data_IF_574484694595
#
_entry.id   IF_574484694595
#
_cell.length_a   1.000
_cell.length_b   1.000
_cell.length_c   1.000
_cell.angle_alpha   90.00
_cell.angle_beta   90.00
_cell.angle_gamma   90.00
#
_symmetry.space_group_name_H-M   'P 1'
#
loop_
_entity.id
_entity.type
_entity.pdbx_description
1 polymer ?
#
# COMPACT_ATOMS: atom_id res chain seq x y z
N UNK A 1 -3.48 22.23 1.83
CA UNK A 1 -4.37 21.78 0.89
C UNK A 1 -3.25 20.43 0.20
N UNK A 2 -2.34 20.84 -0.02
CA UNK A 2 -1.43 19.62 -0.99
C UNK A 2 -1.20 18.32 -0.30
N UNK A 3 -0.37 18.51 0.89
CA UNK A 3 -0.30 17.67 1.55
C UNK A 3 -1.47 16.68 1.95
N UNK A 4 -3.01 16.88 1.98
CA UNK A 4 -4.02 16.11 2.19
C UNK A 4 -4.55 15.69 0.79
N UNK A 5 -3.59 16.04 -0.19
CA UNK A 5 -4.37 15.47 -1.57
C UNK A 5 -3.81 14.84 -2.17
N UNK A 6 -2.49 14.77 -1.76
CA UNK A 6 -0.95 13.98 -2.55
C UNK A 6 0.01 13.61 -1.91
N UNK A 7 0.56 14.62 -1.27
CA UNK A 7 1.92 14.66 -0.51
C UNK A 7 2.07 13.48 0.92
N UNK A 8 0.34 13.39 1.30
CA UNK A 8 0.19 12.36 2.40
C UNK A 8 1.22 10.95 1.85
N UNK A 9 1.10 10.99 0.93
CA UNK A 9 1.59 9.10 0.11
C UNK A 9 3.15 9.38 0.20
N UNK A 10 4.01 10.08 0.53
CA UNK A 10 5.22 10.53 0.50
C UNK A 10 5.71 10.58 1.82
N UNK A 11 4.84 11.91 2.55
CA UNK A 11 5.16 11.83 3.95
C UNK A 11 4.68 10.94 5.03
N UNK A 12 3.75 10.30 4.93
CA UNK A 12 3.20 8.94 6.05
C UNK A 12 3.62 7.73 5.55
N UNK A 13 4.48 7.74 6.42
CA UNK A 13 5.30 6.50 6.41
C UNK A 13 4.76 5.14 6.98
N UNK A 14 5.13 3.76 6.75
CA UNK A 14 4.20 2.71 6.97
C UNK A 14 2.82 2.88 6.92
N UNK A 15 2.47 2.99 5.91
CA UNK A 15 0.99 3.05 5.15
C UNK A 15 1.19 1.93 3.80
N UNK A 16 0.25 1.79 3.72
CA UNK A 16 -0.32 0.85 2.41
C UNK A 16 -1.10 2.13 1.64
N UNK A 17 0.26 2.54 0.69
CA UNK A 17 0.03 3.33 -0.62
C UNK A 17 -0.07 2.34 -1.85
N UNK A 18 -0.66 3.25 -2.43
CA UNK A 18 -0.57 1.95 -4.05
C UNK A 18 0.50 2.46 -5.31
N UNK A 19 1.17 3.40 -4.99
CA UNK A 19 2.01 4.61 -6.35
C UNK A 19 2.09 5.46 -5.71
N UNK A 20 3.64 5.84 -5.65
CA UNK A 20 4.47 7.10 -5.65
C UNK A 20 3.64 8.52 -6.37
N UNK A 21 3.90 9.64 -5.69
CA UNK A 21 3.58 11.14 -6.19
C UNK A 21 4.48 11.50 -7.18
N UNK A 22 3.46 11.96 -8.47
CA UNK A 22 4.61 12.99 -8.94
C UNK A 22 3.36 13.96 -9.70
N UNK A 23 3.73 15.04 -9.92
CA UNK A 23 2.88 16.23 -10.21
C UNK A 23 2.70 16.44 -11.84
N UNK A 24 1.76 15.48 -12.57
CA UNK A 24 2.34 15.20 -14.17
C UNK A 24 2.15 16.65 -15.00
N UNK A 25 1.34 17.47 -13.87
CA UNK A 25 1.34 18.82 -14.88
C UNK A 25 0.84 20.17 -13.96
N UNK A 26 1.86 21.26 -14.53
CA UNK A 26 1.42 22.53 -13.50
C UNK A 26 1.49 23.76 -14.34
N UNK A 27 1.49 24.64 -14.24
CA UNK A 27 1.80 26.17 -15.08
C UNK A 27 0.67 27.13 -14.78
N UNK A 28 1.35 28.60 -15.29
CA UNK A 28 1.22 29.40 -14.86
C UNK A 28 1.06 30.57 -16.44
N UNK A 29 0.10 31.34 -16.61
CA UNK A 29 0.60 32.32 -17.17
C UNK A 29 2.06 33.10 -17.37
N UNK A 30 3.04 33.47 -17.98
CA UNK A 30 4.07 33.96 -18.24
C UNK A 30 4.09 35.44 -18.35
N UNK A 31 4.69 36.09 -19.59
CA UNK A 31 5.13 37.74 -20.37
C UNK A 31 3.31 38.30 -19.60
N UNK A 32 2.26 37.84 -19.92
CA UNK A 32 1.11 38.09 -20.28
C UNK A 32 0.54 38.13 -18.94
N UNK A 33 0.90 37.52 -18.16
CA UNK A 33 0.17 37.51 -16.58
C UNK A 33 0.90 38.50 -15.37
N UNK A 34 -0.31 38.96 -15.22
CA UNK A 34 -0.29 40.19 -13.68
C UNK A 34 -0.52 40.03 -12.78
N UNK A 35 -1.39 39.19 -12.67
CA UNK A 35 -1.88 39.10 -11.58
C UNK A 35 -1.06 38.31 -10.47
N UNK A 36 -1.63 39.29 -9.15
CA UNK A 36 -0.35 38.59 -7.86
C UNK A 36 -0.80 37.43 -7.43
N UNK A 37 -2.01 37.02 -7.33
CA UNK A 37 -1.95 35.39 -6.49
C UNK A 37 -1.79 34.80 -7.49
N UNK A 38 -1.77 34.77 -8.72
CA UNK A 38 -1.48 33.93 -9.79
C UNK A 38 0.34 33.70 -9.47
N UNK A 39 1.28 34.94 -9.46
CA UNK A 39 2.54 34.77 -9.50
C UNK A 39 2.76 34.22 -7.96
N UNK A 40 2.08 34.53 -7.09
CA UNK A 40 2.27 34.31 -5.38
C UNK A 40 2.02 32.71 -5.73
N UNK A 41 1.01 31.91 -6.18
CA UNK A 41 0.33 30.67 -6.51
C UNK A 41 1.70 29.72 -6.72
N UNK A 42 2.68 30.84 -8.19
CA UNK A 42 3.37 29.68 -8.77
C UNK A 42 4.58 29.77 -7.27
N UNK A 43 4.75 30.55 -7.14
CA UNK A 43 6.24 30.74 -6.33
C UNK A 43 5.96 29.93 -5.58
N UNK A 44 4.99 29.86 -4.81
CA UNK A 44 4.60 29.21 -3.43
C UNK A 44 4.47 27.52 -3.72
N UNK A 45 4.29 27.26 -4.66
CA UNK A 45 4.15 26.17 -5.52
C UNK A 45 5.57 25.12 -5.97
N UNK A 46 6.56 26.00 -6.27
CA UNK A 46 7.45 25.88 -6.58
C UNK A 46 8.31 25.48 -5.27
N UNK A 47 7.83 26.42 -4.17
CA UNK A 47 8.79 26.24 -3.00
C UNK A 47 8.24 25.11 -2.10
N UNK A 48 6.98 24.49 -2.78
CA UNK A 48 6.42 23.09 -2.25
C UNK A 48 7.13 22.28 -2.80
N UNK A 49 7.62 22.00 -4.13
CA UNK A 49 7.72 21.01 -5.18
C UNK A 49 9.34 20.84 -4.48
N UNK A 50 9.68 21.51 -4.16
CA UNK A 50 11.27 22.10 -3.75
C UNK A 50 11.78 21.39 -2.47
N UNK A 51 10.73 21.83 -1.60
CA UNK A 51 11.16 21.50 -0.10
C UNK A 51 10.70 19.67 -0.02
N UNK A 52 9.56 19.42 -0.78
CA UNK A 52 8.84 17.62 -0.79
C UNK A 52 9.97 17.13 -1.69
N UNK A 53 10.98 17.52 -2.01
CA UNK A 53 11.68 16.74 -3.31
C UNK A 53 10.58 16.18 -4.40
N UNK A 54 9.63 16.58 -5.02
CA UNK A 54 8.74 16.27 -5.54
C UNK A 54 9.08 16.32 -7.39
N UNK A 55 8.80 15.03 -7.82
CA UNK A 55 8.55 14.70 -9.63
C UNK A 55 7.48 15.93 -9.50
N UNK A 56 7.77 16.17 -10.97
CA UNK A 56 6.89 17.25 -12.02
C UNK A 56 7.28 17.14 -13.29
N UNK A 57 6.20 17.48 -13.87
CA UNK A 57 6.13 17.55 -15.27
C UNK A 57 5.44 19.71 -15.80
N UNK A 58 5.87 20.29 -16.49
CA UNK A 58 5.61 21.59 -16.57
C UNK A 58 4.54 21.45 -17.68
N UNK A 59 3.60 22.18 -17.61
CA UNK A 59 2.47 22.68 -18.95
C UNK A 59 2.56 23.63 -19.46
N UNK A 60 2.73 24.18 -20.62
CA UNK A 60 3.42 23.47 -21.56
C UNK A 60 4.87 24.01 -21.25
N UNK A 61 5.53 22.94 -22.05
CA UNK A 61 7.16 22.88 -22.00
C UNK A 61 7.61 24.02 -23.10
N UNK A 62 6.73 23.50 -24.04
CA UNK A 62 7.06 24.34 -25.76
C UNK A 62 5.28 24.68 -26.30
N UNK A 63 5.78 25.69 -26.56
CA UNK A 63 4.81 26.43 -27.10
C UNK A 63 4.66 27.67 -28.60
N UNK A 64 3.82 27.81 -29.24
CA UNK A 64 3.76 28.79 -30.16
C UNK A 64 3.28 30.15 -30.33
N UNK A 65 4.22 30.93 -30.91
CA UNK A 65 4.05 32.60 -30.79
C UNK A 65 3.97 33.18 -32.19
N UNK A 66 2.90 34.28 -31.94
CA UNK A 66 2.67 35.16 -32.93
C UNK A 66 3.11 36.61 -32.52
N UNK A 67 4.02 37.81 -33.14
CA UNK A 67 4.47 38.79 -32.65
C UNK A 67 4.97 38.77 -31.16
N UNK A 68 5.57 37.71 -30.48
CA UNK A 68 5.39 37.85 -28.84
C UNK A 68 4.17 37.44 -28.48
N UNK A 69 3.47 36.80 -28.96
CA UNK A 69 2.17 36.64 -28.27
C UNK A 69 1.59 35.20 -28.80
N UNK A 70 0.70 34.77 -27.68
CA UNK A 70 -0.12 33.50 -27.59
C UNK A 70 0.99 32.11 -26.91
N UNK A 71 0.10 31.44 -26.88
CA UNK A 71 0.33 30.16 -25.75
C UNK A 71 1.30 30.94 -24.86
N UNK A 72 0.47 31.69 -23.58
CA UNK A 72 1.03 32.64 -22.72
C UNK A 72 1.87 31.86 -21.46
N UNK A 73 1.25 30.57 -21.16
CA UNK A 73 1.61 28.77 -20.37
C UNK A 73 2.98 28.85 -20.75
N UNK A 74 3.52 28.50 -21.98
CA UNK A 74 4.47 27.73 -22.31
C UNK A 74 6.07 28.61 -21.34
N UNK A 75 7.04 27.76 -21.73
CA UNK A 75 8.42 28.38 -20.95
C UNK A 75 9.26 28.38 -22.16
N UNK A 76 9.10 28.04 -23.19
CA UNK A 76 9.94 27.97 -24.25
C UNK A 76 8.75 28.13 -25.47
N UNK A 77 8.98 28.85 -26.90
CA UNK A 77 7.74 29.44 -28.09
C UNK A 77 8.90 29.29 -28.99
N UNK A 78 8.11 29.14 -29.70
CA UNK A 78 8.69 29.11 -31.35
C UNK A 78 7.27 30.00 -32.36
N UNK A 79 7.84 30.51 -33.41
CA UNK A 79 6.82 31.22 -34.06
C UNK A 79 7.17 30.39 -35.79
N UNK A 80 6.58 30.68 -36.73
CA UNK A 80 6.58 29.68 -37.52
C UNK A 80 7.65 30.37 -38.58
N UNK A 81 8.57 31.22 -38.49
CA UNK A 81 9.80 31.37 -38.85
C UNK A 81 11.31 30.90 -38.28
N UNK A 82 10.89 29.90 -37.15
CA UNK A 82 11.46 29.61 -36.21
C UNK A 82 12.82 30.69 -35.50
N UNK A 83 12.11 31.68 -34.71
CA UNK A 83 12.58 32.62 -33.81
C UNK A 83 12.03 31.87 -32.73
N UNK A 84 13.11 31.79 -31.63
CA UNK A 84 12.66 31.42 -30.27
C UNK A 84 12.08 32.81 -29.21
N UNK A 85 11.81 32.39 -28.31
CA UNK A 85 11.76 33.21 -27.29
C UNK A 85 11.78 31.95 -25.90
N UNK A 86 12.13 32.32 -24.76
CA UNK A 86 12.51 31.43 -23.93
C UNK A 86 12.26 32.25 -22.43
N UNK A 87 12.40 31.27 -21.28
CA UNK A 87 12.27 32.43 -19.99
C UNK A 87 13.54 32.94 -19.71
N UNK A 88 14.41 32.49 -20.06
CA UNK A 88 15.43 33.61 -20.10
C UNK A 88 16.00 34.72 -20.80
N UNK A 89 15.15 34.72 -21.33
CA UNK A 89 15.43 36.27 -22.48
C UNK A 89 15.37 37.33 -21.74
N UNK A 90 14.81 37.89 -20.56
CA UNK A 90 15.03 38.87 -19.45
C UNK A 90 13.28 39.15 -19.46
N UNK A 91 12.51 38.74 -20.22
CA UNK A 91 11.02 39.06 -19.55
C UNK A 91 9.99 38.58 -19.32
N UNK A 92 10.44 37.38 -18.76
CA UNK A 92 9.11 36.53 -18.02
C UNK A 92 9.68 36.59 -16.66
N UNK A 93 9.00 36.59 -15.97
CA UNK A 93 8.76 37.09 -14.52
C UNK A 93 9.21 35.61 -13.58
N UNK A 94 8.66 34.31 -14.00
CA UNK A 94 9.07 33.08 -13.38
C UNK A 94 10.28 32.49 -13.38
N UNK A 95 11.10 33.13 -14.56
CA UNK A 95 12.63 32.78 -14.40
C UNK A 95 13.06 32.43 -13.16
N UNK A 96 13.04 33.22 -12.41
CA UNK A 96 13.77 33.36 -10.64
C UNK A 96 12.88 32.01 -10.21
N UNK A 97 11.75 32.09 -9.90
CA UNK A 97 11.00 30.36 -9.42
C UNK A 97 11.48 28.99 -10.18
N UNK A 98 11.67 28.93 -11.49
CA UNK A 98 12.16 28.07 -12.16
C UNK A 98 13.08 27.87 -12.04
N UNK A 99 14.32 28.88 -11.78
CA UNK A 99 15.66 28.22 -11.98
C UNK A 99 15.71 27.89 -10.29
N UNK A 100 15.27 28.28 -8.89
CA UNK A 100 14.92 27.50 -8.27
C UNK A 100 14.44 26.31 -7.96
N UNK A 101 13.40 26.09 -8.79
CA UNK A 101 12.96 24.44 -9.04
C UNK A 101 13.87 23.36 -10.03
N UNK A 102 14.48 23.86 -10.63
CA UNK A 102 15.42 23.28 -11.43
C UNK A 102 16.83 22.82 -11.22
N UNK A 103 17.06 24.38 -9.92
CA UNK A 103 18.78 23.88 -9.68
C UNK A 103 18.17 23.51 -8.27
N UNK A 104 17.57 22.92 -7.67
CA UNK A 104 17.34 22.23 -6.12
C UNK A 104 17.76 20.97 -6.21
N UNK A 105 18.73 20.86 -5.13
CA UNK A 105 19.53 19.29 -4.52
C UNK A 105 18.40 18.42 -4.34
N UNK A 106 18.01 17.56 -5.27
CA UNK A 106 17.17 16.50 -4.95
C UNK A 106 17.96 15.44 -4.17
N UNK A 107 17.56 14.63 -3.49
CA UNK A 107 17.50 12.94 -3.16
C UNK A 107 18.18 12.62 -4.64
N UNK A 108 19.29 11.84 -4.37
CA UNK A 108 20.15 10.98 -5.46
C UNK A 108 20.40 9.94 -5.27
N UNK A 109 20.33 8.59 -5.87
CA UNK A 109 21.23 7.14 -5.44
C UNK A 109 19.74 6.45 -5.41
N UNK A 110 20.33 5.43 -4.93
CA UNK A 110 18.73 4.44 -4.58
C UNK A 110 17.98 4.91 -3.66
N UNK A 111 16.99 4.33 -3.77
CA UNK A 111 16.09 4.49 -2.50
C UNK A 111 15.94 3.12 -1.35
N UNK A 112 16.64 3.29 -0.57
CA UNK A 112 16.04 2.44 1.02
C UNK A 112 15.07 1.86 0.51
N UNK A 113 15.62 0.33 0.76
CA UNK A 113 14.11 -0.32 0.46
C UNK A 113 13.55 -0.20 1.85
N UNK A 114 12.11 -0.43 2.04
CA UNK A 114 11.75 -0.19 3.37
C UNK A 114 10.69 -1.41 3.17
N UNK A 115 9.67 -1.88 4.72
CA UNK A 115 8.86 -2.31 4.76
C UNK A 115 8.08 -2.08 3.89
N UNK A 116 7.25 -3.38 2.99
CA UNK A 116 6.14 -3.39 2.29
C UNK A 116 4.76 -3.11 2.95
N UNK A 117 3.63 -2.39 2.99
CA UNK A 117 2.80 -2.53 3.54
C UNK A 117 1.40 -2.46 1.87
N UNK A 118 0.85 -3.72 1.90
CA UNK A 118 -0.15 -4.18 0.99
C UNK A 118 -1.10 -4.71 1.65
N UNK A 119 -2.29 -3.71 0.94
CA UNK A 119 -3.65 -3.79 1.14
C UNK A 119 -4.39 -5.29 -0.05
N UNK A 120 -4.87 -6.26 0.47
CA UNK A 120 -5.92 -7.26 -0.69
C UNK A 120 -7.14 -6.52 -0.26
N UNK A 121 -7.48 -7.14 -1.65
CA UNK A 121 -9.51 -6.47 -2.28
C UNK A 121 -9.71 -7.71 -2.90
N UNK A 122 -10.36 -8.76 -2.54
CA UNK A 122 -10.75 -9.81 -3.44
C UNK A 122 -12.33 -9.21 -3.69
N UNK A 123 -12.67 -8.36 -3.91
CA UNK A 123 -14.28 -7.59 -3.99
C UNK A 123 -14.48 -7.94 -5.37
N UNK A 124 -14.02 -8.08 -6.60
CA UNK A 124 -14.49 -8.56 -7.25
C UNK A 124 -13.99 -9.71 -8.29
N UNK A 125 -13.44 -10.94 -7.48
CA UNK A 125 -12.66 -11.69 -7.73
C UNK A 125 -11.71 -12.63 -7.09
N UNK A 126 -10.82 -12.99 -7.58
CA UNK A 126 -9.27 -13.31 -6.79
C UNK A 126 -8.60 -12.23 -7.01
N UNK A 127 -7.94 -11.88 -5.44
CA UNK A 127 -6.55 -10.70 -5.51
C UNK A 127 -5.45 -11.93 -5.08
N UNK A 128 -4.96 -12.53 -6.11
CA UNK A 128 -3.77 -13.07 -5.91
C UNK A 128 -2.46 -12.12 -6.45
N UNK A 129 -1.81 -11.90 -5.50
CA UNK A 129 -0.66 -10.51 -5.32
C UNK A 129 0.64 -11.48 -5.67
N UNK A 130 0.57 -12.78 -4.77
CA UNK A 130 1.99 -13.60 -5.27
C UNK A 130 2.03 -14.28 -6.96
N UNK A 131 2.87 -13.99 -7.18
CA UNK A 131 3.43 -14.42 -8.22
C UNK A 131 3.42 -15.62 -8.84
N UNK A 132 3.65 -16.85 -7.90
CA UNK A 132 4.11 -18.21 -7.31
C UNK A 132 2.48 -18.46 -7.27
N UNK A 133 1.70 -17.92 -6.53
CA UNK A 133 0.49 -18.90 -6.47
C UNK A 133 -0.66 -18.30 -7.63
N UNK A 134 -0.13 -17.37 -8.52
CA UNK A 134 -1.03 -17.31 -9.51
C UNK A 134 -0.49 -17.98 -10.74
N UNK A 135 0.47 -18.92 -10.34
CA UNK A 135 1.32 -19.66 -11.53
C UNK A 135 0.61 -21.26 -11.01
N UNK A 136 -0.08 -21.07 -10.28
CA UNK A 136 -0.85 -22.67 -9.82
C UNK A 136 -1.98 -22.64 -9.89
N UNK A 137 -2.97 -23.70 -9.92
CA UNK A 137 -4.40 -23.80 -9.99
C UNK A 137 -5.01 -23.28 -9.16
N UNK A 138 -6.80 -23.62 -9.20
CA UNK A 138 -7.74 -22.91 -8.39
C UNK A 138 -7.05 -23.94 -6.86
N UNK A 139 -6.87 -23.36 -5.68
CA UNK A 139 -6.48 -24.02 -4.63
C UNK A 139 -7.82 -24.34 -4.06
N UNK A 140 -8.73 -23.37 -4.09
CA UNK A 140 -10.17 -23.04 -3.44
C UNK A 140 -11.53 -22.88 -4.65
N UNK A 141 -11.61 -24.23 -5.01
CA UNK A 141 -12.83 -24.11 -6.25
C UNK A 141 -13.97 -23.52 -5.61
N UNK A 142 -14.78 -22.22 -6.31
CA UNK A 142 -15.98 -21.74 -6.03
C UNK A 142 -15.66 -20.44 -5.06
N UNK A 143 -14.49 -20.39 -4.69
CA UNK A 143 -14.00 -19.22 -3.45
C UNK A 143 -13.14 -18.27 -4.32
N UNK A 144 -13.87 -16.76 -3.74
CA UNK A 144 -12.72 -15.76 -4.14
C UNK A 144 -11.28 -16.07 -3.32
N UNK A 145 -10.13 -16.30 -3.36
CA UNK A 145 -9.21 -15.97 -3.07
C UNK A 145 -8.16 -15.02 -2.90
N UNK A 146 -7.58 -14.52 -1.97
CA UNK A 146 -6.96 -13.41 -1.48
C UNK A 146 -5.01 -13.91 -1.06
N UNK A 147 -4.38 -12.90 -1.52
CA UNK A 147 -2.83 -14.09 -1.70
C UNK A 147 -1.88 -12.52 -1.61
N UNK A 148 -0.98 -12.48 -0.57
CA UNK A 148 -0.29 -11.48 -0.30
C UNK A 148 1.27 -11.65 -1.14
N UNK A 149 1.47 -10.28 -1.60
CA UNK A 149 2.96 -10.55 -2.96
C UNK A 149 3.93 -11.66 -1.94
N UNK A 150 4.81 -11.96 -3.05
CA UNK A 150 5.77 -12.64 -2.08
C UNK A 150 6.59 -12.18 -1.90
N UNK A 151 7.35 -13.03 -0.58
CA UNK A 151 8.18 -12.10 0.37
C UNK A 151 7.39 -11.40 1.64
N UNK A 152 6.27 -11.13 1.50
CA UNK A 152 4.96 -10.18 2.41
C UNK A 152 4.29 -11.89 2.87
N UNK A 153 4.02 -11.61 4.38
CA UNK A 153 3.29 -12.26 5.30
C UNK A 153 1.98 -11.26 5.43
N UNK A 154 0.59 -12.55 5.68
CA UNK A 154 -0.96 -11.34 6.45
C UNK A 154 -0.49 -11.07 7.57
N UNK A 155 -0.61 -10.11 7.80
CA UNK A 155 -0.90 -9.47 9.36
C UNK A 155 -1.77 -8.93 9.89
N UNK A 156 -2.89 -8.62 8.83
CA UNK A 156 -4.25 -8.21 9.18
C UNK A 156 -5.44 -8.54 8.47
N UNK A 157 -6.51 -8.70 9.01
CA UNK A 157 -7.73 -8.92 8.52
C UNK A 157 -8.63 -7.96 8.61
N UNK A 158 -9.80 -7.98 7.85
CA UNK A 158 -11.03 -6.83 8.25
C UNK A 158 -11.65 -7.59 8.70
N UNK A 159 -12.50 -7.60 9.60
CA UNK A 159 -14.13 -8.40 10.24
C UNK A 159 -15.23 -8.15 8.81
N UNK A 160 -15.16 -7.10 8.30
CA UNK A 160 -16.39 -7.55 7.21
C UNK A 160 -15.58 -6.40 6.08
N UNK A 161 -16.17 -6.81 4.77
CA UNK A 161 -15.38 -6.23 3.41
C UNK A 161 -14.42 -6.56 2.59
N UNK A 162 -14.10 -8.50 3.28
CA UNK A 162 -12.77 -8.93 3.34
C UNK A 162 -11.42 -8.63 3.04
N UNK A 163 -11.27 -7.62 3.90
CA UNK A 163 -9.99 -7.15 3.57
C UNK A 163 -8.69 -7.95 4.75
N UNK A 164 -7.29 -7.32 3.49
CA UNK A 164 -6.44 -8.10 4.30
C UNK A 164 -5.23 -6.98 3.89
N UNK A 165 -3.86 -6.97 5.20
CA UNK A 165 -3.36 -6.38 5.27
C UNK A 165 -1.72 -7.30 5.11
N UNK A 166 -1.05 -7.26 4.21
CA UNK A 166 0.41 -7.72 3.77
C UNK A 166 1.89 -7.05 4.21
N UNK A 167 2.68 -7.64 4.92
CA UNK A 167 4.23 -6.88 5.38
C UNK A 167 5.13 -7.76 5.46
N UNK A 168 6.03 -7.20 5.36
CA UNK A 168 7.60 -7.78 5.15
C UNK A 168 8.28 -7.62 6.42
N UNK A 169 7.77 -6.22 7.16
CA UNK A 169 8.23 -5.45 8.03
C UNK A 169 8.83 -6.37 9.25
N UNK A 170 9.63 -6.76 10.08
CA UNK A 170 10.47 -7.03 10.88
C UNK A 170 11.52 -7.80 10.55
N UNK A 171 10.61 -9.23 9.42
CA UNK A 171 11.04 -10.47 9.14
C UNK A 171 11.75 -10.65 7.78
N UNK A 172 11.42 -9.63 6.86
CA UNK A 172 11.85 -9.77 5.25
C UNK A 172 10.83 -10.94 4.74
N UNK A 173 11.39 -11.37 3.63
CA UNK A 173 11.26 -12.43 3.18
C UNK A 173 10.95 -13.79 3.83
N UNK A 174 9.79 -13.98 4.53
CA UNK A 174 10.59 -15.43 5.45
C UNK A 174 9.59 -16.77 4.42
N UNK A 175 9.52 -16.69 4.00
CA UNK A 175 8.94 -18.10 3.33
C UNK A 175 10.10 -18.66 2.56
N UNK A 176 9.92 -20.18 2.53
CA UNK A 176 10.77 -20.57 1.92
C UNK A 176 10.59 -21.11 0.62
N UNK A 177 11.14 -20.69 -0.54
CA UNK A 177 11.26 -20.39 -2.22
C UNK A 177 10.78 -21.80 -2.39
N UNK A 178 11.81 -22.95 -2.16
CA UNK A 178 11.69 -24.41 -2.56
C UNK A 178 10.30 -25.03 -2.01
N UNK A 179 9.75 -24.58 -0.54
CA UNK A 179 9.02 -25.06 0.34
C UNK A 179 7.55 -24.85 -0.76
N UNK A 180 6.57 -25.82 0.01
CA UNK A 180 5.18 -25.72 -0.71
C UNK A 180 4.31 -24.54 0.43
N UNK A 181 2.83 -25.21 0.05
CA UNK A 181 2.11 -24.28 0.68
C UNK A 181 1.15 -25.31 0.98
N UNK A 182 0.28 -24.90 2.29
CA UNK A 182 -1.02 -25.88 2.46
C UNK A 182 -2.25 -24.90 2.82
N UNK A 183 -3.44 -25.45 2.10
CA UNK A 183 -4.77 -25.15 2.37
C UNK A 183 -5.22 -25.48 3.58
N UNK A 184 -6.14 -24.47 4.54
CA UNK A 184 -6.64 -25.30 5.74
C UNK A 184 -7.84 -25.02 5.65
N UNK A 185 -8.82 -26.14 5.87
CA UNK A 185 -10.21 -25.83 5.40
C UNK A 185 -10.90 -26.32 7.32
N UNK A 186 -10.31 -26.82 8.42
CA UNK A 186 -10.71 -27.32 9.00
C UNK A 186 -9.51 -26.90 10.76
N UNK A 187 -10.12 -27.69 11.70
CA UNK A 187 -9.10 -27.73 12.61
C UNK A 187 -8.03 -28.11 12.54
N UNK A 188 -7.70 -29.38 11.96
CA UNK A 188 -6.44 -30.35 12.10
C UNK A 188 -5.55 -29.99 12.75
N UNK A 189 -5.09 -29.10 12.32
CA UNK A 189 -3.48 -28.21 13.15
C UNK A 189 -3.77 -27.63 14.18
N UNK A 190 -4.62 -27.41 14.94
CA UNK A 190 -5.04 -27.00 15.89
C UNK A 190 -4.56 -28.32 17.46
N UNK A 191 -3.57 -28.24 18.12
CA UNK A 191 -3.31 -29.11 18.79
C UNK A 191 -4.17 -29.41 19.77
N UNK A 192 -4.14 -30.78 20.55
CA UNK A 192 -4.93 -30.64 21.16
C UNK A 192 -4.23 -29.70 22.95
N UNK A 193 -5.48 -29.51 23.66
CA UNK A 193 -5.59 -27.98 24.64
C UNK A 193 -5.13 -26.92 24.07
N UNK A 194 -4.74 -26.61 22.34
CA UNK A 194 -4.98 -25.18 22.06
C UNK A 194 -5.88 -24.04 22.13
N UNK A 195 -6.60 -24.66 22.52
CA UNK A 195 -7.75 -23.58 21.76
C UNK A 195 -7.94 -22.62 21.96
N UNK A 196 -7.35 -21.72 21.18
CA UNK A 196 -6.88 -20.39 20.71
C UNK A 196 -7.94 -19.55 20.92
N UNK A 197 -9.13 -19.96 20.22
CA UNK A 197 -10.40 -19.06 20.05
C UNK A 197 -11.64 -20.02 20.75
N UNK A 198 -11.91 -20.05 21.75
CA UNK A 198 -12.60 -21.33 22.28
C UNK A 198 -14.45 -20.55 21.79
N UNK A 199 -14.99 -22.09 21.37
CA UNK A 199 -16.25 -21.28 20.95
C UNK A 199 -16.44 -21.14 19.13
N UNK A 200 -15.07 -21.13 18.73
CA UNK A 200 -15.10 -20.68 17.12
C UNK A 200 -14.33 -21.67 16.60
N UNK A 201 -14.60 -21.94 14.92
CA UNK A 201 -13.49 -22.40 14.15
C UNK A 201 -12.53 -21.84 13.82
N UNK A 202 -11.29 -22.48 13.95
CA UNK A 202 -10.21 -22.21 13.88
C UNK A 202 -9.42 -22.95 12.41
N UNK A 203 -8.86 -22.02 11.42
CA UNK A 203 -8.29 -22.22 10.44
C UNK A 203 -6.58 -22.02 10.58
N UNK A 204 -5.69 -22.78 11.39
CA UNK A 204 -4.55 -22.71 12.03
C UNK A 204 -3.38 -23.45 10.90
N UNK A 205 -2.23 -23.04 11.09
CA UNK A 205 -1.65 -23.26 9.55
C UNK A 205 -0.94 -24.23 10.77
N UNK A 206 0.28 -25.04 9.73
CA UNK A 206 0.78 -26.27 10.38
C UNK A 206 2.04 -25.46 11.00
N UNK A 207 2.62 -26.62 12.31
CA UNK A 207 3.93 -25.94 12.43
C UNK A 207 4.98 -25.41 11.39
N UNK A 208 5.34 -24.48 11.92
CA UNK A 208 6.46 -23.93 10.96
C UNK A 208 5.87 -23.18 9.99
N UNK A 209 4.42 -22.75 9.14
CA UNK A 209 4.12 -22.21 8.36
C UNK A 209 3.45 -20.83 9.04
N UNK A 210 3.29 -19.93 8.24
CA UNK A 210 2.38 -18.65 8.23
C UNK A 210 1.93 -18.30 7.64
N UNK A 211 0.50 -17.10 8.24
CA UNK A 211 -0.68 -16.95 6.69
C UNK A 211 -0.02 -16.36 5.81
N UNK A 212 -0.10 -16.51 4.53
CA UNK A 212 -0.22 -15.61 3.68
C UNK A 212 -1.42 -15.19 2.44
N UNK A 213 -2.69 -15.82 2.83
CA UNK A 213 -3.58 -15.63 2.37
C UNK A 213 -4.96 -16.37 2.86
N UNK A 214 -5.98 -15.62 2.11
CA UNK A 214 -7.07 -16.63 2.91
C UNK A 214 -8.27 -16.84 1.61
N UNK A 215 -9.07 -17.35 1.44
CA UNK A 215 -10.23 -17.49 0.50
C UNK A 215 -11.16 -17.12 1.69
N UNK A 216 -12.78 -16.53 0.63
CA UNK A 216 -14.16 -16.43 0.95
C UNK A 216 -15.15 -16.64 -0.20
N UNK A 217 -16.59 -17.19 0.60
CA UNK A 217 -17.62 -17.35 -0.19
C UNK A 217 -18.55 -16.32 0.49
N UNK A 218 -18.68 -15.45 -0.70
CA UNK A 218 -19.27 -14.58 0.30
C UNK A 218 -18.49 -13.90 0.58
N UNK A 219 -19.15 -13.68 1.90
CA UNK A 219 -18.28 -13.00 3.17
C UNK A 219 -17.90 -13.99 4.15
N UNK A 220 -18.45 -15.34 3.95
CA UNK A 220 -17.77 -16.52 4.76
C UNK A 220 -16.48 -16.82 4.86
N UNK A 221 -15.79 -17.17 5.76
CA UNK A 221 -14.32 -17.65 5.81
C UNK A 221 -14.08 -18.90 5.33
N UNK A 222 -13.59 -19.37 4.25
CA UNK A 222 -14.08 -20.92 3.27
C UNK A 222 -12.38 -21.40 3.95
N UNK A 223 -11.02 -21.00 3.89
CA UNK A 223 -10.06 -21.34 3.99
C UNK A 223 -8.94 -20.33 4.25
N UNK A 224 -7.65 -21.23 5.02
CA UNK A 224 -6.03 -20.52 5.14
C UNK A 224 -5.48 -20.82 4.11
N UNK A 225 -4.81 -19.99 3.76
CA UNK A 225 -3.60 -20.04 2.64
C UNK A 225 -2.51 -19.75 3.60
N UNK A 226 -1.39 -21.13 3.90
CA UNK A 226 0.11 -21.27 4.67
C UNK A 226 1.19 -21.66 3.99
N UNK A 227 1.98 -20.24 4.07
CA UNK A 227 3.50 -21.17 3.76
C UNK A 227 4.04 -21.47 4.70
N UNK A 228 5.24 -22.67 4.53
CA UNK A 228 6.75 -22.55 5.23
C UNK A 228 7.61 -21.75 5.28
N UNK A 229 7.72 -21.55 6.59
CA UNK A 229 8.82 -20.39 6.53
C UNK A 229 10.36 -21.08 6.71
N UNK A 230 11.20 -20.84 6.27
CA UNK A 230 12.60 -20.69 5.73
C UNK A 230 13.26 -21.47 7.25
N UNK A 231 14.21 -22.14 7.19
CA UNK A 231 14.80 -22.97 8.43
C UNK A 231 15.37 -21.63 9.36
N UNK A 232 14.55 -21.74 10.92
CA UNK A 232 15.29 -20.31 11.60
C UNK A 232 14.66 -19.34 11.48
N UNK A 233 13.01 -19.17 10.54
CA UNK A 233 12.67 -18.20 10.00
C UNK A 233 11.60 -17.78 11.09
N UNK A 234 11.02 -19.30 11.96
CA UNK A 234 10.12 -18.52 12.80
C UNK A 234 10.80 -19.53 13.95
N UNK A 235 10.84 -19.23 15.45
CA UNK A 235 11.49 -19.65 16.45
C UNK A 235 10.42 -19.20 17.66
N UNK A 236 9.88 -18.63 17.30
CA UNK A 236 8.53 -17.95 18.62
C UNK A 236 7.44 -19.32 18.54
N UNK A 237 7.17 -19.65 20.43
CA UNK A 237 6.59 -21.39 20.67
C UNK A 237 5.26 -21.03 21.11
N UNK A 238 4.76 -19.31 21.44
CA UNK A 238 3.75 -18.70 22.13
C UNK A 238 2.57 -18.63 21.13
N UNK A 239 1.76 -18.13 21.90
CA UNK A 239 0.99 -16.94 20.50
C UNK A 239 -0.26 -16.32 21.13
N UNK A 240 -0.65 -15.07 20.80
CA UNK A 240 -1.88 -14.61 21.33
C UNK A 240 -3.73 -14.38 20.40
N UNK A 241 -4.47 -14.43 21.38
CA UNK A 241 -5.91 -14.21 20.35
C UNK A 241 -6.20 -12.82 19.66
N UNK A 242 -6.09 -12.31 18.51
CA UNK A 242 -6.71 -11.05 18.81
C UNK A 242 -7.87 -11.03 18.29
N UNK A 243 -9.00 -10.14 18.97
CA UNK A 243 -10.14 -10.53 18.75
C UNK A 243 -10.75 -8.98 18.11
N UNK A 244 -11.08 -8.83 17.33
CA UNK A 244 -11.91 -7.75 15.76
C UNK A 244 -12.81 -7.96 15.91
N UNK A 245 -13.81 -8.70 16.20
CA UNK A 245 -15.44 -8.95 16.33
C UNK A 245 -16.14 -7.52 16.46
N UNK A 246 -15.67 -6.39 17.52
CA UNK A 246 -16.16 -5.87 18.41
C UNK A 246 -15.12 -4.75 18.32
N UNK A 247 -14.84 -4.28 17.67
CA UNK A 247 -13.90 -3.19 17.54
C UNK A 247 -12.78 -3.26 16.74
N UNK A 248 -11.67 -2.34 16.49
CA UNK A 248 -10.38 -2.74 15.94
C UNK A 248 -9.50 -3.22 17.16
N UNK A 249 -8.78 -3.80 17.00
CA UNK A 249 -7.72 -4.63 17.68
C UNK A 249 -6.01 -4.68 17.35
N UNK A 250 -5.34 -3.63 17.18
CA UNK A 250 -4.40 -3.15 15.86
C UNK A 250 -3.14 -3.19 17.07
N UNK A 251 -2.73 -2.94 18.44
CA UNK A 251 -2.28 -2.79 18.84
C UNK A 251 -2.17 -0.80 19.04
N UNK A 252 -0.96 -0.50 20.18
CA UNK A 252 -1.31 0.82 20.52
C UNK A 252 -0.63 2.08 19.01
N UNK A 253 0.22 1.66 17.92
CA UNK A 253 0.65 2.48 17.08
C UNK A 253 0.88 1.16 15.71
N UNK A 254 -0.24 0.88 15.35
CA UNK A 254 -0.94 0.38 14.50
C UNK A 254 -0.42 0.50 12.98
N UNK A 255 0.73 -0.11 11.97
CA UNK A 255 1.03 0.62 11.09
C UNK A 255 0.64 -0.26 9.70
N UNK A 256 0.08 -0.01 8.12
CA UNK A 256 -0.58 -0.10 7.33
C UNK A 256 -1.83 0.38 7.26
N UNK A 257 -1.85 1.78 8.02
CA UNK A 257 -2.88 2.24 7.64
C UNK A 257 -4.46 1.91 7.95
N UNK A 258 -5.83 2.60 7.31
CA UNK A 258 -6.77 2.48 7.26
C UNK A 258 -7.27 0.75 6.05
N UNK A 259 -6.61 -0.15 6.38
CA UNK A 259 -6.83 -0.83 4.91
C UNK A 259 -7.97 -1.73 4.76
N UNK A 260 -9.01 -1.43 6.17
CA UNK A 260 -10.46 -1.82 5.45
C UNK A 260 -11.67 -0.97 6.48
N UNK A 261 -11.28 0.22 5.54
CA UNK A 261 -11.84 1.32 5.71
C UNK A 261 -13.27 1.17 6.15
N UNK A 262 -13.96 1.84 6.97
CA UNK A 262 -15.48 1.29 7.84
C UNK A 262 -15.72 0.34 8.56
N UNK A 263 -14.40 -1.03 8.36
CA UNK A 263 -14.66 -2.33 9.03
C UNK A 263 -13.48 -2.14 10.18
N UNK A 264 -13.94 -2.98 11.51
CA UNK A 264 -13.14 -3.46 12.28
C UNK A 264 -11.78 -4.24 11.68
N UNK A 265 -10.58 -3.87 12.29
CA UNK A 265 -9.08 -4.61 12.23
C UNK A 265 -8.84 -5.61 12.78
N UNK A 266 -8.28 -6.96 12.84
CA UNK A 266 -7.34 -7.15 13.88
C UNK A 266 -5.84 -7.02 13.05
N UNK A 267 -4.89 -6.86 13.57
CA UNK A 267 -4.03 -7.09 13.14
C UNK A 267 -2.57 -7.48 14.25
N UNK A 268 -1.91 -8.53 13.48
CA UNK A 268 -0.69 -8.88 14.66
C UNK A 268 0.27 -8.11 14.83
N UNK A 269 1.32 -7.84 15.39
CA UNK A 269 2.16 -6.38 15.58
C UNK A 269 3.25 -7.41 14.65
N UNK A 270 4.07 -5.83 14.24
CA UNK A 270 5.55 -6.10 13.45
C UNK A 270 6.54 -7.35 13.72
N UNK A 271 6.55 -7.70 14.93
CA UNK A 271 7.48 -8.86 15.28
C UNK A 271 6.86 -10.24 15.25
N UNK A 272 5.52 -10.25 15.30
CA UNK A 272 4.77 -11.25 15.02
C UNK A 272 4.37 -11.96 13.54
N UNK A 273 3.54 -12.94 13.82
CA UNK A 273 3.15 -13.40 12.48
C UNK A 273 1.60 -14.00 12.68
N UNK A 274 0.85 -13.95 11.77
CA UNK A 274 -0.33 -14.75 11.68
C UNK A 274 -0.39 -15.92 11.57
N UNK A 275 -0.91 -16.72 12.44
CA UNK A 275 -1.11 -18.27 12.70
C UNK A 275 -2.37 -19.08 12.47
N UNK A 276 -3.06 -18.35 12.59
CA UNK A 276 -4.58 -18.90 12.02
C UNK A 276 -5.45 -17.91 12.16
N UNK A 277 -7.00 -18.36 11.99
CA UNK A 277 -7.94 -17.05 11.45
C UNK A 277 -9.10 -18.24 12.48
N UNK A 278 -9.97 -17.56 13.03
CA UNK A 278 -10.76 -17.82 13.64
C UNK A 278 -12.13 -17.19 13.07
N UNK A 279 -13.24 -17.96 12.89
CA UNK A 279 -14.72 -17.34 12.61
C UNK A 279 -15.93 -18.55 13.39
N UNK A 280 -16.81 -17.86 13.48
CA UNK A 280 -18.26 -18.79 13.68
C UNK A 280 -19.34 -19.07 13.30
N UNK A 281 -19.79 -20.06 12.96
CA UNK A 281 -20.93 -20.90 12.80
C UNK A 281 -22.11 -20.30 13.23
N UNK A 282 -22.10 -19.68 14.33
CA UNK A 282 -23.86 -19.68 14.96
C UNK A 282 -24.57 -18.92 14.33
N UNK A 283 -25.81 -19.20 14.65
CA UNK A 283 -26.93 -19.00 13.79
C UNK A 283 -27.07 -17.35 13.78
N UNK A 284 -27.30 -17.03 12.58
CA UNK A 284 -26.97 -15.32 12.53
C UNK A 284 -25.56 -14.99 11.92
N UNK A 285 -24.44 -15.66 11.88
CA UNK A 285 -23.24 -15.58 11.73
C UNK A 285 -23.33 -15.27 10.05
N UNK A 286 -22.28 -14.50 9.78
CA UNK A 286 -22.15 -14.32 8.12
C UNK A 286 -20.80 -14.97 7.95
N UNK A 287 -20.19 -15.46 9.35
CA UNK A 287 -19.25 -16.47 9.20
C UNK A 287 -17.37 -15.88 8.99
N UNK A 288 -17.71 -14.41 8.83
CA UNK A 288 -16.38 -13.34 8.94
C UNK A 288 -15.65 -13.68 9.45
N UNK A 289 -14.40 -13.27 9.62
CA UNK A 289 -13.06 -13.11 10.28
C UNK A 289 -13.89 -12.24 11.62
N UNK A 290 -13.21 -13.17 12.89
CA UNK A 290 -13.32 -12.86 14.12
C UNK A 290 -12.27 -12.29 15.20
N UNK A 291 -11.42 -13.21 15.09
CA UNK A 291 -10.11 -13.32 15.27
C UNK A 291 -9.13 -13.90 14.27
N UNK A 292 -7.28 -13.37 15.02
CA UNK A 292 -6.37 -13.47 14.71
C UNK A 292 -5.59 -14.68 15.44
N UNK A 293 -4.73 -15.67 15.50
CA UNK A 293 -4.12 -16.00 16.24
C UNK A 293 -2.79 -15.78 15.64
N UNK A 294 -2.26 -14.91 16.57
CA UNK A 294 -0.51 -14.02 16.51
C UNK A 294 0.91 -14.68 17.09
N UNK A 295 1.61 -15.17 16.89
CA UNK A 295 2.89 -15.87 17.01
C UNK A 295 3.82 -14.68 16.64
N UNK A 296 4.49 -14.86 18.13
CA UNK A 296 5.46 -14.11 17.82
C UNK A 296 7.05 -14.70 16.77
N UNK A 297 7.54 -13.89 15.75
CA UNK A 297 8.53 -14.34 15.44
C UNK A 297 9.93 -15.52 16.15
N UNK A 298 10.15 -14.72 17.18
CA UNK A 298 11.35 -15.20 17.92
C UNK A 298 11.11 -15.19 19.53
#
# INVERSE_FOLDING_TARGET
MLHRQAFFVTAEADQHFTAPVWISEFGVGGREETGAAQRAWFENFVDQLVRTDADFAYWPLVGLHENRRGNGWALLHWDSAGHRMGLYDGDDWRAGAWTRLIGATGRTGPVAAVAGWSMLSPDHGDFIASRRMRALPDWDSGARKAVCPDGQRLLGLGHTGNRGLCSDVAAGPLGDPAAGHAVVKDERYVPPGGDWASGYTKLQCPEGHFLTGYSVRGAAVSAALCTKAGPGGITGTGGRTVWFDRGDNRGGAPKGGDFAHGHYKGQCADGEYAAGIAYTGRIGSARTPDALYCRPLH
#
